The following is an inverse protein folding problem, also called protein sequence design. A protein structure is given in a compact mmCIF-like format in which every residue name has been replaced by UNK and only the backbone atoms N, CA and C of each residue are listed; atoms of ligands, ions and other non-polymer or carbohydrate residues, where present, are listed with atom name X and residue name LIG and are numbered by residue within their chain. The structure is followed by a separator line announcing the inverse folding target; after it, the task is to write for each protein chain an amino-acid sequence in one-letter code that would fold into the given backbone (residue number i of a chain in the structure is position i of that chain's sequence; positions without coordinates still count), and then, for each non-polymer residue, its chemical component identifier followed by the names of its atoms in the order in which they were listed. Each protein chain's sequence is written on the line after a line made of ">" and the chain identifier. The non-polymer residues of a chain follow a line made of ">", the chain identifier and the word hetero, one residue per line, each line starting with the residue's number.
data_IF_768525374444
#
_entry.id   IF_768525374444
#
_cell.length_a   1.000
_cell.length_b   1.000
_cell.length_c   1.000
_cell.angle_alpha   90.00
_cell.angle_beta   90.00
_cell.angle_gamma   90.00
#
_symmetry.space_group_name_H-M   'P 1'
#
loop_
_entity.id
_entity.type
_entity.pdbx_description
1 polymer ?
#
# COMPACT_ATOMS: atom_id res chain seq x y z
N UNK A 1 6.88 15.96 -18.63
CA UNK A 1 7.91 15.70 -17.71
C UNK A 1 7.92 16.13 -16.51
N UNK A 2 7.58 17.34 -15.90
CA UNK A 2 7.84 17.59 -14.60
C UNK A 2 6.59 16.49 -13.85
N UNK A 3 4.92 16.20 -14.05
CA UNK A 3 4.23 15.49 -13.82
C UNK A 3 4.31 13.94 -13.52
N UNK A 4 5.48 13.35 -14.51
CA UNK A 4 5.60 12.27 -14.69
C UNK A 4 7.24 11.76 -13.84
N UNK A 5 7.93 12.59 -13.61
CA UNK A 5 9.10 12.68 -12.62
C UNK A 5 8.60 12.69 -11.30
N UNK A 6 7.40 13.55 -11.28
CA UNK A 6 6.89 13.03 -9.90
C UNK A 6 6.21 12.14 -9.63
N UNK A 7 5.54 11.51 -10.41
CA UNK A 7 4.27 10.14 -9.95
C UNK A 7 5.38 9.31 -10.04
N UNK A 8 6.67 9.00 -10.46
CA UNK A 8 7.47 8.10 -10.73
C UNK A 8 8.73 8.49 -9.37
N UNK A 9 8.62 9.32 -8.40
CA UNK A 9 9.25 9.19 -7.24
C UNK A 9 8.05 8.81 -5.98
N UNK A 10 6.77 9.35 -6.34
CA UNK A 10 5.91 8.50 -5.60
C UNK A 10 5.07 7.16 -6.12
N UNK A 11 5.62 6.52 -7.36
CA UNK A 11 5.84 4.86 -7.42
C UNK A 11 6.99 4.66 -6.47
N UNK A 12 8.13 5.10 -6.44
CA UNK A 12 9.41 5.00 -5.64
C UNK A 12 9.01 4.76 -4.20
N UNK A 13 8.49 5.78 -3.94
CA UNK A 13 7.95 5.65 -2.20
C UNK A 13 6.67 4.95 -2.31
N UNK A 14 5.90 4.15 -2.91
CA UNK A 14 5.27 3.39 -2.73
C UNK A 14 5.75 2.53 -2.89
N UNK A 15 6.82 1.69 -3.21
CA UNK A 15 7.95 0.38 -2.96
C UNK A 15 8.26 0.52 -2.11
N UNK A 16 8.84 1.54 -1.04
CA UNK A 16 9.62 1.55 0.44
C UNK A 16 7.91 1.42 0.61
N UNK A 17 7.15 2.18 1.03
CA UNK A 17 5.71 1.75 1.78
C UNK A 17 5.15 0.24 1.74
N UNK A 18 5.09 -0.26 0.66
CA UNK A 18 4.59 -1.27 0.43
C UNK A 18 5.67 -2.80 1.07
N UNK A 19 7.67 -2.16 0.88
CA UNK A 19 8.25 -3.21 1.54
C UNK A 19 7.90 -3.31 3.03
N UNK A 20 7.87 -1.98 3.73
CA UNK A 20 7.56 -1.94 5.23
C UNK A 20 6.17 -2.26 6.00
N UNK A 21 4.92 -2.45 4.98
CA UNK A 21 3.33 -2.81 5.01
C UNK A 21 3.89 -4.64 5.11
N UNK A 22 4.76 -5.10 3.88
CA UNK A 22 5.29 -6.33 3.79
C UNK A 22 5.70 -7.08 5.00
N UNK A 23 6.81 -6.30 5.37
CA UNK A 23 7.84 -6.62 6.85
C UNK A 23 6.35 -6.87 7.72
N UNK A 24 5.76 -6.03 7.88
CA UNK A 24 4.80 -5.62 8.97
C UNK A 24 3.86 -7.32 9.20
N UNK A 25 3.57 -7.20 8.12
CA UNK A 25 2.67 -8.59 8.04
C UNK A 25 3.64 -10.35 8.01
N UNK A 26 4.60 -9.81 7.20
CA UNK A 26 5.68 -11.32 7.80
C UNK A 26 5.84 -11.50 9.20
N UNK A 27 6.42 -10.21 9.71
CA UNK A 27 6.46 -10.71 10.69
C UNK A 27 6.01 -9.90 12.27
N UNK A 28 4.47 -10.28 11.91
CA UNK A 28 3.21 -9.84 12.78
C UNK A 28 3.77 -9.55 14.45
N UNK A 29 4.94 -10.40 14.89
CA UNK A 29 5.02 -10.11 16.51
C UNK A 29 6.21 -9.52 16.56
N UNK A 30 7.09 -8.93 15.48
CA UNK A 30 7.88 -7.85 15.69
C UNK A 30 7.73 -6.88 15.04
N UNK A 31 7.91 -6.66 13.91
CA UNK A 31 7.85 -5.33 13.16
C UNK A 31 6.50 -4.99 12.97
N UNK A 32 5.34 -5.99 12.76
CA UNK A 32 3.88 -5.68 13.16
C UNK A 32 3.37 -5.00 14.50
N UNK A 33 3.77 -5.21 15.35
CA UNK A 33 3.24 -4.82 16.54
C UNK A 33 3.92 -3.05 16.78
N UNK A 34 5.05 -2.92 15.82
CA UNK A 34 5.33 -1.33 16.08
C UNK A 34 3.97 -0.61 15.50
N UNK A 35 3.14 -1.05 14.83
CA UNK A 35 1.65 -0.60 13.85
C UNK A 35 0.42 -1.02 14.61
N UNK A 36 0.86 -1.67 16.29
CA UNK A 36 -0.32 -2.56 16.72
C UNK A 36 -1.26 -3.57 16.02
N UNK A 37 -0.58 -4.16 14.98
CA UNK A 37 -1.18 -5.30 14.54
C UNK A 37 -1.57 -6.39 15.21
N UNK A 38 -2.38 -6.84 15.28
CA UNK A 38 -3.12 -7.98 16.17
C UNK A 38 -1.54 -9.73 15.70
N UNK A 39 -1.98 -10.16 17.00
CA UNK A 39 -1.00 -11.42 17.28
C UNK A 39 -1.61 -12.16 18.13
N UNK A 40 -1.99 -13.39 18.11
CA UNK A 40 -1.18 -14.45 16.75
C UNK A 40 -2.07 -14.52 15.69
N UNK A 41 -1.45 -14.69 14.60
CA UNK A 41 -2.35 -14.67 13.10
C UNK A 41 -1.70 -15.87 12.67
N UNK A 42 -2.47 -16.98 11.97
CA UNK A 42 -1.97 -17.96 11.00
C UNK A 42 -1.05 -17.68 10.03
N UNK A 43 -0.06 -18.46 9.21
CA UNK A 43 1.31 -18.05 9.22
C UNK A 43 0.83 -18.09 7.81
N UNK A 44 -0.26 -19.01 7.30
CA UNK A 44 -0.37 -18.67 6.03
C UNK A 44 -1.44 -17.51 5.20
N UNK A 45 -2.26 -17.18 6.60
CA UNK A 45 -2.53 -15.47 5.64
C UNK A 45 -2.06 -14.60 5.81
N UNK A 46 -0.76 -14.26 6.71
CA UNK A 46 0.14 -13.26 7.17
C UNK A 46 1.12 -13.33 5.95
N UNK A 47 1.57 -15.01 5.60
CA UNK A 47 2.19 -15.13 4.18
C UNK A 47 1.75 -14.55 2.85
N UNK A 48 0.17 -14.90 2.85
CA UNK A 48 -0.57 -14.50 1.49
C UNK A 48 -0.64 -13.17 1.54
N UNK A 49 -1.03 -12.22 2.43
CA UNK A 49 -0.94 -10.96 2.66
C UNK A 49 0.17 -10.16 2.48
N UNK A 50 1.26 -10.61 2.84
CA UNK A 50 3.18 -9.67 3.03
C UNK A 50 3.33 -10.18 1.59
N UNK A 51 2.67 -11.11 0.58
CA UNK A 51 3.00 -11.82 -1.23
C UNK A 51 2.31 -10.65 -2.02
N UNK A 52 0.95 -9.97 -1.29
CA UNK A 52 -0.01 -9.54 -2.17
C UNK A 52 0.60 -7.86 -1.98
N UNK A 53 1.01 -7.31 -0.74
CA UNK A 53 1.46 -6.44 -0.62
C UNK A 53 3.26 -6.23 -1.57
N UNK A 54 4.20 -7.25 -1.37
CA UNK A 54 5.02 -7.51 -2.40
C UNK A 54 4.70 -7.27 -3.76
N UNK A 55 3.83 -8.17 -3.89
CA UNK A 55 3.65 -8.28 -5.44
C UNK A 55 3.23 -6.35 -5.98
N UNK A 56 2.57 -6.14 -5.23
CA UNK A 56 1.95 -4.32 -5.40
C UNK A 56 3.28 -3.76 -5.40
N UNK A 57 4.16 -3.79 -4.60
CA UNK A 57 5.61 -3.10 -4.14
C UNK A 57 6.45 -3.38 -5.76
N UNK A 58 6.00 -4.75 -5.96
CA UNK A 58 7.03 -4.85 -7.05
C UNK A 58 6.27 -4.54 -8.32
N UNK A 59 5.08 -4.45 -8.63
CA UNK A 59 4.47 -3.47 -9.45
C UNK A 59 4.73 -2.10 -10.08
N UNK A 60 4.83 -1.53 -8.38
CA UNK A 60 5.00 0.07 -8.18
C UNK A 60 6.39 0.05 -8.88
N UNK A 61 7.55 -0.55 -8.66
CA UNK A 61 8.69 -0.87 -8.97
C UNK A 61 9.05 -1.17 -10.61
N UNK A 62 8.43 -2.33 -11.11
CA UNK A 62 8.19 -2.03 -12.72
C UNK A 62 7.43 -0.94 -13.13
N UNK A 63 6.47 -0.39 -12.77
CA UNK A 63 5.80 1.28 -13.29
C UNK A 63 6.99 2.06 -13.37
N UNK A 64 7.33 1.99 -12.57
CA UNK A 64 8.71 3.61 -12.27
C UNK A 64 9.66 3.57 -13.09
N UNK A 65 10.12 1.85 -13.67
CA UNK A 65 11.38 2.17 -14.71
C UNK A 65 10.58 1.69 -15.99
N UNK A 66 9.36 1.99 -16.62
CA UNK A 66 8.89 1.68 -17.66
C UNK A 66 9.05 3.21 -18.24
N UNK A 67 9.07 3.36 -20.11
CA UNK A 67 9.25 4.58 -20.46
C UNK A 67 7.97 5.48 -20.48
N UNK A 68 6.71 4.66 -20.53
CA UNK A 68 5.68 4.94 -20.58
C UNK A 68 4.68 4.68 -19.17
N UNK A 69 4.10 4.96 -18.68
CA UNK A 69 3.32 4.79 -17.51
C UNK A 69 1.98 3.78 -17.63
N UNK A 70 1.63 2.89 -17.23
CA UNK A 70 0.89 2.06 -17.72
C UNK A 70 -0.43 2.67 -16.33
N UNK A 71 -1.58 3.27 -17.11
CA UNK A 71 -2.59 4.28 -16.63
C UNK A 71 -3.30 3.14 -15.83
N UNK A 72 -3.88 2.12 -16.61
CA UNK A 72 -4.97 1.02 -16.32
C UNK A 72 -3.91 0.16 -14.64
N UNK A 73 -3.00 0.19 -15.32
CA UNK A 73 -2.19 -0.68 -14.12
C UNK A 73 -2.04 0.28 -12.62
N UNK A 74 -1.68 1.57 -13.09
CA UNK A 74 -1.97 2.90 -12.20
C UNK A 74 -3.26 2.49 -11.16
N UNK A 75 -4.37 2.49 -12.22
CA UNK A 75 -5.39 3.01 -11.63
C UNK A 75 -5.97 1.70 -10.72
N UNK A 76 -5.65 0.31 -11.04
CA UNK A 76 -5.58 -0.74 -10.21
C UNK A 76 -4.86 -0.37 -8.59
N UNK A 77 -3.69 -0.26 -8.82
CA UNK A 77 -2.81 0.08 -7.84
C UNK A 77 -3.56 1.59 -6.88
N UNK A 78 -4.27 2.35 -7.47
CA UNK A 78 -4.89 3.33 -6.58
C UNK A 78 -6.40 3.06 -6.03
N UNK A 79 -6.83 1.69 -6.64
CA UNK A 79 -7.68 1.23 -6.24
C UNK A 79 -8.00 -0.01 -5.09
N UNK A 80 -6.45 -0.66 -5.09
CA UNK A 80 -5.92 -1.64 -4.21
C UNK A 80 -5.79 -0.91 -3.06
N UNK A 81 -4.68 -0.06 -3.04
CA UNK A 81 -4.54 0.93 -2.26
C UNK A 81 -5.42 1.56 -1.32
N UNK A 82 -6.52 2.14 -1.66
CA UNK A 82 -7.85 2.46 -1.16
C UNK A 82 -9.06 1.35 -0.52
N UNK A 83 -8.54 0.61 -1.57
CA UNK A 83 -9.31 -1.15 -0.52
C UNK A 83 -8.79 -1.37 0.72
N UNK A 84 -6.94 -1.75 0.52
CA UNK A 84 -6.54 -1.68 2.25
C UNK A 84 -7.07 -0.67 3.13
N UNK A 85 -6.91 0.76 3.11
CA UNK A 85 -7.32 1.70 4.15
C UNK A 85 -8.60 0.97 4.87
N UNK A 86 -9.75 1.23 3.37
CA UNK A 86 -11.29 0.90 3.86
C UNK A 86 -11.03 -0.15 4.80
N UNK A 87 -10.53 -1.57 4.41
CA UNK A 87 -10.69 -2.73 5.00
C UNK A 87 -9.79 -2.49 6.87
N UNK A 88 -8.52 -1.70 7.03
CA UNK A 88 -8.31 -1.37 7.91
C UNK A 88 -9.49 -0.50 9.27
N UNK A 89 -10.12 0.39 8.29
CA UNK A 89 -10.72 1.10 8.92
C UNK A 89 -12.19 0.36 9.36
N UNK A 90 -12.60 -0.18 8.39
CA UNK A 90 -13.46 -1.23 8.83
C UNK A 90 -13.60 -2.62 10.16
N UNK A 91 -12.38 -2.65 9.68
CA UNK A 91 -11.93 -3.78 11.08
C UNK A 91 -11.69 -2.68 12.26
N UNK A 92 -11.19 -1.73 11.94
CA UNK A 92 -11.07 -0.91 13.54
C UNK A 92 -12.44 -0.28 14.05
N UNK A 93 -13.21 -0.07 13.18
CA UNK A 93 -14.88 -0.28 13.70
C UNK A 93 -15.44 -1.18 14.09
N UNK A 94 -14.95 -2.64 13.71
CA UNK A 94 -15.33 -3.43 14.72
C UNK A 94 -14.70 -4.13 15.87
N UNK A 95 -13.50 -3.30 16.32
CA UNK A 95 -12.77 -3.19 17.43
C UNK A 95 -11.57 -4.40 17.66
N UNK A 96 -11.54 -4.47 15.41
CA UNK A 96 -10.70 -6.03 15.56
C UNK A 96 -9.28 -5.51 15.27
N UNK A 97 -8.86 -3.94 15.43
CA UNK A 97 -7.71 -3.66 14.91
C UNK A 97 -7.69 -2.08 15.74
N UNK A 98 -6.67 -1.31 16.12
CA UNK A 98 -6.60 -0.22 17.07
C UNK A 98 -6.24 0.73 16.11
N UNK A 99 -6.64 1.83 16.37
CA UNK A 99 -6.11 3.46 15.73
C UNK A 99 -5.27 3.39 15.20
N UNK A 100 -3.97 2.79 15.99
CA UNK A 100 -2.58 3.12 15.20
C UNK A 100 -2.23 2.12 14.08
N UNK A 101 -3.15 1.07 14.01
CA UNK A 101 -3.52 0.55 12.53
C UNK A 101 -3.67 1.48 11.52
N UNK A 102 -4.91 2.00 12.03
CA UNK A 102 -5.64 2.62 10.97
C UNK A 102 -4.35 3.71 10.47
N UNK A 103 -3.94 4.42 11.16
CA UNK A 103 -3.25 5.63 11.19
C UNK A 103 -2.02 4.93 10.24
N UNK A 104 -1.05 3.72 10.53
CA UNK A 104 -0.20 2.81 9.32
C UNK A 104 -0.86 2.99 8.35
N UNK A 105 -2.44 2.60 8.17
CA UNK A 105 -2.63 2.42 6.24
C UNK A 105 -3.41 3.62 5.91
N UNK A 106 -3.03 5.05 6.66
CA UNK A 106 -3.62 6.58 5.90
C UNK A 106 -2.64 6.74 5.21
N UNK A 107 -1.07 5.62 5.20
CA UNK A 107 -0.25 6.38 3.89
C UNK A 107 -0.98 5.62 2.19
N UNK A 108 -1.75 4.16 2.77
CA UNK A 108 -2.14 3.90 1.23
C UNK A 108 -3.30 4.72 0.99
N UNK A 109 -4.41 5.94 1.67
CA UNK A 109 -5.20 6.51 1.14
C UNK A 109 -4.62 7.62 0.69
N UNK A 110 -3.37 8.24 1.29
CA UNK A 110 -2.67 9.26 0.86
C UNK A 110 -2.24 8.93 -0.90
N UNK A 111 -1.35 7.60 -0.90
CA UNK A 111 -0.87 7.13 -2.43
C UNK A 111 -1.92 7.16 -3.25
N UNK A 112 -3.18 6.45 -2.95
CA UNK A 112 -4.38 6.52 -3.50
C UNK A 112 -4.81 7.49 -4.05
N UNK A 113 -4.74 8.68 -3.34
CA UNK A 113 -5.41 9.81 -3.69
C UNK A 113 -4.34 10.90 -4.46
N UNK A 114 -2.87 10.28 -4.61
CA UNK A 114 -2.24 10.73 -5.56
C UNK A 114 -2.16 10.23 -6.59
N UNK A 115 -2.03 9.00 -6.75
CA UNK A 115 -2.29 8.28 -7.99
C UNK A 115 -3.21 8.91 -8.73
N UNK A 116 -4.80 8.66 -8.21
CA UNK A 116 -6.02 9.14 -8.54
C UNK A 116 -6.08 10.33 -9.14
N UNK A 117 -5.25 11.24 -8.54
CA UNK A 117 -5.27 12.72 -8.85
C UNK A 117 -4.25 12.41 -10.09
N UNK A 118 -3.27 12.31 -10.36
CA UNK A 118 -2.35 11.91 -11.61
C UNK A 118 -3.17 11.24 -12.49
N UNK A 119 -3.76 10.61 -12.42
CA UNK A 119 -4.88 9.97 -13.29
C UNK A 119 -5.77 10.50 -13.78
N UNK A 120 -6.34 11.54 -13.08
CA UNK A 120 -7.54 12.57 -13.53
C UNK A 120 -6.90 13.55 -14.30
N UNK A 121 -5.52 13.92 -13.71
CA UNK A 121 -5.19 15.48 -14.27
C UNK A 121 -4.67 15.56 -15.82
N UNK A 122 -4.58 14.40 -16.41
CA UNK A 122 -4.64 14.02 -18.16
C UNK A 122 -2.91 14.60 -18.39
N UNK A 123 -2.26 14.56 -17.56
CA UNK A 123 -0.81 14.99 -17.66
C UNK A 123 -0.20 13.42 -18.03
#
# INVERSE_FOLDING_TARGET
>A
MQSERFIRNVLWVSVGFNLLGAMAFLFPATVGQLSALPTPVPRLYTWLLASMVLLFGGMYAWLAMQLEINRPLLAIGAIGKLLVFCVFTACWMLGDVSPLAVAGASGDLALAGLFTWWLISGC
#
